data_IF_343156929464
#
_entry.id   IF_343156929464
#
_cell.length_a   1.000
_cell.length_b   1.000
_cell.length_c   1.000
_cell.angle_alpha   90.00
_cell.angle_beta   90.00
_cell.angle_gamma   90.00
#
_symmetry.space_group_name_H-M   'P 1'
#
loop_
_entity.id
_entity.type
_entity.pdbx_description
1 polymer ?
#
# COMPACT_ATOMS: atom_id res chain seq x y z
N UNK A 1 -20.67 5.79 -3.28
CA UNK A 1 -21.29 5.05 -5.07
C UNK A 1 -21.08 3.90 -5.29
N UNK A 2 -20.10 3.16 -5.10
CA UNK A 2 -19.82 1.69 -5.50
C UNK A 2 -20.71 0.53 -4.74
N UNK A 3 -20.10 1.38 -3.07
CA UNK A 3 -20.74 0.82 -1.84
C UNK A 3 -22.47 0.85 -2.49
N UNK A 4 -23.32 1.90 -2.43
CA UNK A 4 -24.67 2.14 -3.25
C UNK A 4 -25.01 1.68 -4.33
N UNK A 5 -24.27 1.04 -5.05
CA UNK A 5 -25.01 0.17 -5.76
C UNK A 5 -24.66 -1.25 -5.65
N UNK A 6 -24.22 -1.55 -4.55
CA UNK A 6 -24.23 -3.20 -3.93
C UNK A 6 -23.10 -3.73 -4.43
N UNK A 7 -22.25 -3.39 -4.71
CA UNK A 7 -20.54 -3.77 -4.32
C UNK A 7 -19.77 -3.94 -2.89
N UNK A 8 -18.94 -5.17 -2.59
CA UNK A 8 -17.97 -4.94 -1.93
C UNK A 8 -17.37 -4.22 -2.01
N UNK A 9 -16.66 -3.10 -0.78
CA UNK A 9 -15.57 -2.61 -1.23
C UNK A 9 -14.45 -2.69 -0.09
N UNK A 10 -13.43 -2.73 -0.43
CA UNK A 10 -12.27 -3.09 0.13
C UNK A 10 -11.15 -1.58 -0.03
N UNK A 11 -10.19 -1.74 0.89
CA UNK A 11 -9.16 -1.17 0.68
C UNK A 11 -8.44 -1.41 1.77
N UNK A 12 -7.29 -1.36 1.24
CA UNK A 12 -5.63 -1.83 1.49
C UNK A 12 -4.57 -0.87 1.61
N UNK A 13 -3.46 -1.08 2.22
CA UNK A 13 -2.71 0.26 2.18
C UNK A 13 -2.62 1.34 2.86
N UNK A 14 -1.99 2.32 2.51
CA UNK A 14 -1.84 3.50 2.52
C UNK A 14 -2.69 4.27 2.75
N UNK A 15 -3.62 5.16 3.39
CA UNK A 15 -4.19 6.29 3.10
C UNK A 15 -3.53 7.83 3.76
N UNK A 16 -3.91 8.57 2.60
CA UNK A 16 -2.89 9.62 2.57
C UNK A 16 -4.31 11.06 2.23
N UNK A 17 -5.69 10.36 2.35
CA UNK A 17 -6.44 11.65 1.83
C UNK A 17 -7.44 12.23 2.65
N UNK A 18 -7.39 11.40 4.19
CA UNK A 18 -8.17 11.37 5.06
C UNK A 18 -7.54 12.27 6.72
N UNK A 19 -7.71 13.17 6.93
CA UNK A 19 -6.81 13.71 8.07
C UNK A 19 -7.25 12.80 9.32
N UNK A 20 -5.99 12.18 9.78
CA UNK A 20 -6.19 11.16 10.84
C UNK A 20 -6.65 11.39 11.77
N UNK A 21 -7.88 10.36 12.14
CA UNK A 21 -8.58 11.05 13.91
C UNK A 21 -6.96 10.67 14.75
N UNK A 22 -6.99 11.46 15.48
CA UNK A 22 -6.38 11.44 16.43
C UNK A 22 -6.74 10.71 17.47
N UNK A 23 -5.63 9.76 18.27
CA UNK A 23 -5.22 8.75 18.98
C UNK A 23 -5.95 9.47 20.41
N UNK A 24 -6.27 10.47 20.42
CA UNK A 24 -6.80 10.68 21.66
C UNK A 24 -8.47 10.98 21.59
N UNK A 25 -8.98 10.15 22.67
CA UNK A 25 -10.73 10.29 22.14
C UNK A 25 -11.18 11.29 22.89
N UNK A 26 -10.20 11.76 23.76
CA UNK A 26 -11.00 13.55 24.69
C UNK A 26 -11.19 14.53 23.61
N UNK A 27 -10.22 14.51 22.31
CA UNK A 27 -10.30 15.22 21.22
C UNK A 27 -9.98 15.24 20.23
N UNK A 28 -11.54 14.22 19.95
CA UNK A 28 -11.49 13.46 18.18
C UNK A 28 -11.45 14.70 17.08
N UNK A 29 -10.55 14.63 16.06
CA UNK A 29 -10.52 15.73 15.22
C UNK A 29 -9.70 16.56 15.08
N UNK A 30 -8.77 16.41 16.47
CA UNK A 30 -7.61 17.04 16.83
C UNK A 30 -6.41 16.62 16.75
N UNK A 31 -5.11 17.21 16.10
CA UNK A 31 -4.00 16.08 16.34
C UNK A 31 -3.35 16.60 17.60
N UNK A 32 -2.72 15.54 17.39
CA UNK A 32 -2.16 15.44 19.29
C UNK A 32 -0.84 15.80 18.71
N UNK A 33 -0.19 17.52 18.49
CA UNK A 33 0.56 18.09 18.76
C UNK A 33 2.30 17.83 18.89
N UNK A 34 2.46 16.73 19.45
CA UNK A 34 3.64 16.35 19.87
C UNK A 34 4.11 14.79 20.02
N UNK A 35 3.58 13.95 19.69
CA UNK A 35 3.77 12.98 19.23
C UNK A 35 3.22 12.38 17.93
N UNK A 36 3.83 10.95 17.36
CA UNK A 36 3.78 10.10 16.41
C UNK A 36 2.78 10.68 15.42
N UNK A 37 3.29 10.62 14.27
CA UNK A 37 2.40 11.38 13.44
C UNK A 37 1.44 11.57 13.33
N UNK A 38 0.61 12.57 13.90
CA UNK A 38 -1.13 12.68 13.87
C UNK A 38 -1.81 12.09 12.49
N UNK A 39 -1.01 11.80 11.11
CA UNK A 39 -1.20 11.40 10.33
C UNK A 39 -1.52 9.88 10.24
N UNK A 40 -1.03 9.33 11.09
CA UNK A 40 -1.01 7.76 11.25
C UNK A 40 -1.73 7.70 12.69
N UNK A 41 -3.14 7.20 12.09
CA UNK A 41 -4.25 6.52 12.97
C UNK A 41 -5.16 5.59 12.83
N UNK A 42 -6.06 5.06 13.33
CA UNK A 42 -7.32 3.84 12.59
C UNK A 42 -8.29 5.53 12.30
N UNK A 43 -8.77 4.61 11.13
CA UNK A 43 -10.11 5.56 10.48
C UNK A 43 -11.16 4.97 11.01
N UNK A 44 -11.94 5.19 11.62
CA UNK A 44 -12.85 4.79 12.05
C UNK A 44 -14.04 4.55 10.58
N UNK A 45 -15.34 3.71 11.23
CA UNK A 45 -15.61 2.99 9.56
C UNK A 45 -16.69 4.15 9.09
N UNK A 46 -17.30 5.30 9.80
CA UNK A 46 -18.27 6.44 9.39
C UNK A 46 -17.40 7.40 8.47
N UNK A 47 -15.87 6.97 8.43
CA UNK A 47 -14.78 8.15 7.42
C UNK A 47 -14.31 7.32 6.85
N UNK A 48 -14.43 6.18 6.55
CA UNK A 48 -14.33 5.00 5.33
C UNK A 48 -14.79 4.91 3.58
N UNK A 49 -15.88 6.01 3.71
CA UNK A 49 -16.47 6.53 2.61
C UNK A 49 -16.89 5.45 1.89
N UNK A 50 -17.25 4.45 2.32
CA UNK A 50 -18.62 3.26 1.67
C UNK A 50 -17.18 1.88 1.78
N UNK A 51 -16.08 1.66 2.58
CA UNK A 51 -15.36 0.79 2.16
C UNK A 51 -15.28 -0.44 3.43
N UNK A 52 -16.16 -1.39 3.32
CA UNK A 52 -16.49 -2.56 4.24
C UNK A 52 -15.68 -3.48 4.92
N UNK A 53 -14.67 -3.63 3.71
CA UNK A 53 -13.17 -4.15 4.36
C UNK A 53 -12.10 -3.19 4.44
N UNK A 54 -11.50 -3.08 5.41
CA UNK A 54 -10.52 -2.17 5.74
C UNK A 54 -9.07 -2.38 6.41
N UNK A 55 -8.24 -2.72 5.80
CA UNK A 55 -6.64 -2.47 5.83
C UNK A 55 -5.87 -2.00 5.85
N UNK A 56 -5.13 -0.93 6.71
CA UNK A 56 -5.20 0.25 6.20
C UNK A 56 -3.96 1.53 7.20
N UNK A 57 -3.33 1.76 6.97
CA UNK A 57 -2.81 2.64 8.25
C UNK A 57 -2.69 4.59 7.29
N UNK A 58 -2.57 5.48 8.46
CA UNK A 58 -2.55 6.27 7.79
C UNK A 58 -1.34 6.86 6.71
N UNK A 59 -0.20 7.89 6.89
CA UNK A 59 0.98 8.85 6.29
C UNK A 59 1.83 8.71 6.59
N UNK A 60 2.41 7.18 7.13
CA UNK A 60 3.95 6.76 7.71
C UNK A 60 4.76 6.21 6.85
N UNK A 61 5.92 6.75 6.71
CA UNK A 61 6.61 6.24 5.84
C UNK A 61 7.70 5.16 6.04
N UNK A 62 6.85 3.63 6.63
CA UNK A 62 7.94 2.82 7.13
C UNK A 62 7.70 1.26 5.95
N UNK A 63 8.65 0.85 5.44
CA UNK A 63 8.53 0.07 4.22
C UNK A 63 8.47 -1.35 4.14
N UNK A 64 9.63 -1.65 5.80
CA UNK A 64 9.76 -2.98 6.15
C UNK A 64 9.10 -2.45 7.70
N UNK A 65 8.69 -3.52 8.39
CA UNK A 65 8.09 -3.38 9.36
C UNK A 65 6.77 -2.59 9.51
N UNK A 66 6.08 -2.79 8.82
CA UNK A 66 4.50 -1.80 8.62
C UNK A 66 4.05 -2.18 10.13
N UNK A 67 2.63 -1.27 9.78
CA UNK A 67 1.79 -1.77 10.75
C UNK A 67 0.35 -1.50 9.76
N UNK A 68 -0.82 -1.91 10.14
CA UNK A 68 -1.90 -1.92 9.51
C UNK A 68 -3.05 -1.88 10.85
N UNK A 69 -4.58 -1.43 10.71
CA UNK A 69 -5.58 -1.46 11.25
C UNK A 69 -6.25 -2.08 10.62
N UNK A 70 -7.24 -3.13 10.92
CA UNK A 70 -8.07 -3.87 10.14
C UNK A 70 -9.53 -3.30 10.07
N UNK A 71 -10.89 -4.34 10.24
CA UNK A 71 -11.71 -3.56 9.96
C UNK A 71 -12.54 -3.27 11.20
N UNK A 72 -12.27 -4.06 12.45
CA UNK A 72 -12.43 -3.70 13.79
C UNK A 72 -11.61 -2.74 14.39
N UNK A 73 -10.83 -2.43 13.80
CA UNK A 73 -9.65 -1.41 14.66
C UNK A 73 -8.68 -1.80 15.35
N UNK A 74 -8.47 -3.92 14.72
CA UNK A 74 -7.02 -3.88 15.51
C UNK A 74 -5.73 -3.87 14.85
N UNK A 75 -4.73 -3.49 15.83
CA UNK A 75 -3.44 -2.92 15.31
C UNK A 75 -2.50 -4.10 14.77
N UNK A 76 -2.56 -4.33 13.44
CA UNK A 76 -1.20 -5.39 13.67
C UNK A 76 0.28 -5.03 12.87
N UNK A 77 1.23 -5.45 13.46
CA UNK A 77 2.56 -5.40 13.67
C UNK A 77 2.99 -6.59 12.57
N UNK A 78 3.71 -5.67 11.47
CA UNK A 78 4.02 -6.93 10.68
C UNK A 78 5.57 -6.42 10.21
N UNK A 79 6.14 -7.67 10.10
CA UNK A 79 7.62 -8.02 9.81
C UNK A 79 7.93 -8.54 8.32
N UNK A 80 7.64 -7.20 7.36
CA UNK A 80 7.68 -7.87 5.96
C UNK A 80 7.59 -6.82 5.36
N UNK A 81 8.15 -6.63 4.15
CA UNK A 81 7.91 -5.51 2.95
C UNK A 81 6.64 -5.30 3.06
N UNK A 82 6.11 -3.94 2.90
CA UNK A 82 4.55 -3.73 2.64
C UNK A 82 4.01 -3.83 1.72
N UNK A 83 4.57 -4.34 0.35
CA UNK A 83 3.68 -4.26 -1.14
C UNK A 83 3.41 -5.95 -1.04
N UNK A 84 4.64 -6.70 -0.47
CA UNK A 84 4.33 -8.66 -0.64
C UNK A 84 3.18 -8.52 0.40
N UNK A 85 3.19 -7.92 1.78
CA UNK A 85 1.87 -8.33 2.36
C UNK A 85 0.91 -7.64 1.83
N UNK A 86 0.53 -6.52 1.67
CA UNK A 86 -0.71 -6.04 0.73
C UNK A 86 -1.08 -6.78 -0.14
N UNK A 87 0.25 -7.30 -1.00
CA UNK A 87 -0.44 -8.26 -1.77
C UNK A 87 -1.11 -9.39 -1.32
N UNK A 88 -0.67 -10.17 -0.22
CA UNK A 88 -0.94 -10.98 0.25
C UNK A 88 -2.81 -10.72 0.76
N UNK A 89 -2.78 -9.48 1.57
CA UNK A 89 -3.88 -9.17 1.65
C UNK A 89 -4.79 -9.34 1.06
N UNK A 90 -4.69 -8.60 -0.28
CA UNK A 90 -5.52 -8.48 -1.60
C UNK A 90 -6.25 -10.05 -2.49
N UNK A 91 -4.88 -10.56 -1.90
CA UNK A 91 -5.06 -11.91 -2.25
C UNK A 91 -6.16 -12.91 -1.89
N UNK A 92 -6.10 -12.22 -0.60
CA UNK A 92 -6.85 -13.39 1.04
C UNK A 92 -8.21 -12.81 0.62
N UNK A 93 -8.57 -11.52 0.15
CA UNK A 93 -9.74 -11.08 -0.01
C UNK A 93 -10.32 -11.42 -1.56
N UNK A 94 -9.80 -11.34 -2.52
CA UNK A 94 -10.27 -12.37 -3.76
C UNK A 94 -10.87 -14.01 -3.51
N UNK A 95 -10.15 -14.50 -2.57
CA UNK A 95 -9.81 -15.71 -2.41
C UNK A 95 -11.46 -16.15 -1.69
N UNK A 96 -12.26 -14.64 -0.83
CA UNK A 96 -12.74 -14.44 0.05
C UNK A 96 -12.57 -15.53 1.83
N UNK A 97 -11.42 -15.53 1.92
CA UNK A 97 -11.02 -15.98 3.13
C UNK A 97 -11.33 -15.26 4.51
N UNK A 98 -11.59 -16.08 5.29
CA UNK A 98 -13.02 -15.59 6.70
C UNK A 98 -14.52 -15.17 6.41
N UNK A 99 -14.62 -15.51 4.97
CA UNK A 99 -15.77 -14.47 4.63
C UNK A 99 -16.06 -13.00 4.86
N UNK A 100 -15.03 -12.64 4.16
CA UNK A 100 -15.10 -11.10 4.83
C UNK A 100 -16.09 -10.41 3.73
N UNK A 101 -16.16 -10.60 2.62
CA UNK A 101 -17.64 -10.13 1.15
C UNK A 101 -18.29 -11.38 1.25
N UNK A 102 -19.63 -10.74 0.64
CA UNK A 102 -20.49 -11.63 -0.51
C UNK A 102 -19.81 -11.91 -1.82
N UNK A 103 -20.04 -13.24 -1.66
CA UNK A 103 -19.31 -14.14 -2.83
C UNK A 103 -20.73 -13.88 -4.17
N UNK A 104 -21.92 -13.39 -3.74
CA UNK A 104 -23.06 -13.18 -4.56
C UNK A 104 -22.69 -11.68 -5.96
N UNK A 105 -22.27 -10.86 -4.67
CA UNK A 105 -22.13 -9.41 -5.12
C UNK A 105 -20.63 -9.10 -5.76
N UNK A 106 -20.39 -7.98 -6.92
CA UNK A 106 -19.41 -7.68 -7.26
C UNK A 106 -18.57 -6.98 -6.16
N UNK A 107 -17.51 -6.49 -6.53
CA UNK A 107 -16.23 -6.02 -5.87
C UNK A 107 -15.70 -4.79 -6.16
N UNK A 108 -15.46 -3.94 -5.61
CA UNK A 108 -14.03 -2.90 -5.72
C UNK A 108 -13.01 -2.88 -4.52
N UNK A 109 -12.22 -3.17 -5.25
CA UNK A 109 -10.62 -3.05 -4.10
C UNK A 109 -9.76 -2.13 -4.80
N UNK A 110 -9.53 -1.41 -3.86
CA UNK A 110 -7.94 -0.23 -3.59
C UNK A 110 -7.07 -0.93 -3.04
N UNK A 111 -5.97 -1.11 -3.73
CA UNK A 111 -4.79 -1.47 -3.36
C UNK A 111 -4.04 -0.26 -3.33
N UNK A 112 -3.47 0.52 -2.55
CA UNK A 112 -2.45 1.55 -2.34
C UNK A 112 -1.20 1.36 -1.92
N UNK A 113 -0.25 0.91 -2.74
CA UNK A 113 1.35 0.60 -2.16
C UNK A 113 2.11 2.27 -1.80
N UNK A 114 2.59 2.25 -0.31
CA UNK A 114 3.57 2.87 -0.62
C UNK A 114 4.77 2.91 -1.16
N UNK A 115 5.68 2.00 -1.13
CA UNK A 115 6.70 2.41 -2.60
C UNK A 115 5.91 2.78 -3.36
N UNK A 116 6.84 2.87 -4.63
CA UNK A 116 8.21 3.78 -4.44
C UNK A 116 8.52 4.97 -3.67
N UNK A 117 7.47 5.58 -2.63
CA UNK A 117 7.14 6.59 -1.93
C UNK A 117 8.66 6.65 -0.97
N UNK A 118 8.90 8.01 -0.65
CA UNK A 118 10.61 7.96 -0.20
C UNK A 118 10.32 7.28 1.76
N UNK A 119 10.69 6.80 2.31
CA UNK A 119 12.54 6.61 1.84
C UNK A 119 12.86 6.02 0.79
N UNK A 120 13.92 5.77 0.19
CA UNK A 120 14.22 4.99 -0.69
C UNK A 120 15.74 5.13 -0.39
N UNK A 121 16.29 4.52 -0.03
CA UNK A 121 17.76 5.00 1.29
C UNK A 121 18.92 3.80 1.47
N UNK A 122 18.04 2.72 1.43
CA UNK A 122 18.52 1.77 2.20
C UNK A 122 17.77 0.65 1.91
N UNK A 123 18.45 -0.70 1.91
CA UNK A 123 17.84 -2.08 1.89
C UNK A 123 16.56 -2.02 3.07
N UNK A 124 16.17 -1.49 3.72
CA UNK A 124 14.92 -1.28 4.67
C UNK A 124 13.70 -0.68 3.88
N UNK A 125 13.89 -0.34 2.50
CA UNK A 125 13.19 0.38 1.55
C UNK A 125 12.60 -0.45 0.30
N UNK A 126 13.10 -1.31 0.12
CA UNK A 126 13.21 -2.22 -0.56
C UNK A 126 13.58 -3.84 -0.63
N UNK A 127 13.50 -4.47 -1.72
CA UNK A 127 13.96 -5.90 -1.20
C UNK A 127 15.25 -6.54 -1.99
N UNK A 128 16.37 -6.99 -0.91
CA UNK A 128 17.38 -6.51 -1.42
C UNK A 128 17.93 -7.73 -2.75
N UNK A 129 17.07 -9.13 -3.23
CA UNK A 129 16.62 -9.61 -4.68
C UNK A 129 16.29 -8.16 -5.64
N UNK A 130 15.48 -7.83 -5.46
CA UNK A 130 15.09 -6.26 -6.34
C UNK A 130 16.32 -5.44 -6.32
N UNK A 131 16.91 -5.04 -5.64
CA UNK A 131 18.47 -3.77 -5.35
C UNK A 131 19.36 -4.29 -6.02
N UNK A 132 19.89 -5.92 -5.82
CA UNK A 132 20.59 -6.63 -6.54
C UNK A 132 20.65 -6.67 -8.16
N UNK A 133 19.53 -6.26 -8.99
CA UNK A 133 19.39 -5.93 -10.25
C UNK A 133 20.08 -4.65 -10.58
N UNK A 134 20.42 -3.79 -9.82
CA UNK A 134 20.66 -2.40 -9.84
C UNK A 134 21.84 -2.13 -9.74
N UNK A 135 22.49 -2.71 -8.63
CA UNK A 135 23.64 -2.40 -7.49
C UNK A 135 24.83 -2.00 -8.91
N UNK A 136 25.09 -2.41 -9.36
CA UNK A 136 26.17 -2.51 -9.99
C UNK A 136 26.12 -1.71 -11.46
N UNK A 137 24.63 -1.11 -11.85
CA UNK A 137 24.68 -0.70 -13.49
C UNK A 137 24.97 0.89 -12.79
N UNK A 138 25.78 1.43 -13.58
CA UNK A 138 25.99 2.81 -14.31
C UNK A 138 24.63 3.82 -14.17
N UNK A 139 25.29 4.76 -12.92
CA UNK A 139 23.84 5.75 -12.45
C UNK A 139 23.59 6.71 -14.35
N UNK A 140 23.94 6.34 -15.05
CA UNK A 140 24.04 7.64 -16.28
C UNK A 140 23.08 6.30 -17.16
N UNK A 141 23.25 4.93 -16.92
CA UNK A 141 22.38 3.80 -17.42
C UNK A 141 20.85 3.91 -16.55
N UNK A 142 20.49 4.33 -15.23
CA UNK A 142 19.59 4.73 -14.86
C UNK A 142 18.72 5.75 -14.66
N UNK A 143 19.46 6.90 -14.83
CA UNK A 143 19.20 8.50 -15.57
C UNK A 143 19.26 8.81 -16.43
N UNK A 144 18.26 8.44 -17.17
CA UNK A 144 18.16 8.19 -18.67
C UNK A 144 17.71 9.70 -19.22
N UNK A 145 16.74 10.06 -18.13
CA UNK A 145 15.71 11.57 -18.48
C UNK A 145 16.62 13.06 -18.87
N UNK A 146 16.60 13.42 -19.82
CA UNK A 146 17.38 14.73 -19.95
C UNK A 146 16.93 15.99 -19.03
N UNK A 147 16.22 15.68 -18.23
CA UNK A 147 15.48 16.83 -16.72
C UNK A 147 16.00 16.26 -16.04
N UNK A 148 17.02 14.93 -15.37
CA UNK A 148 17.42 14.59 -14.55
C UNK A 148 18.45 15.58 -14.16
N UNK A 149 18.41 15.89 -12.67
CA UNK A 149 20.14 16.59 -12.08
C UNK A 149 20.51 15.32 -11.55
N UNK A 150 21.72 15.02 -12.10
CA UNK A 150 23.08 13.96 -11.92
C UNK A 150 23.95 14.46 -11.03
N UNK A 151 23.57 15.33 -10.44
CA UNK A 151 24.76 16.05 -9.72
C UNK A 151 24.13 16.11 -8.00
N UNK A 152 22.70 15.83 -7.83
CA UNK A 152 22.12 15.71 -6.76
C UNK A 152 22.85 14.49 -5.86
N UNK A 153 22.49 15.13 -4.32
CA UNK A 153 23.73 14.17 -2.85
C UNK A 153 23.13 12.83 -3.08
N UNK A 154 21.84 12.64 -3.74
CA UNK A 154 20.54 11.53 -3.53
C UNK A 154 20.57 10.56 -4.97
N UNK A 155 22.01 11.09 -5.87
CA UNK A 155 21.47 10.64 -7.34
C UNK A 155 21.79 9.18 -6.96
N UNK A 156 22.60 8.28 -6.45
CA UNK A 156 23.18 6.59 -5.88
C UNK A 156 21.95 6.43 -5.52
N UNK A 157 20.73 6.68 -4.42
CA UNK A 157 19.54 6.05 -3.73
C UNK A 157 18.81 5.61 -5.00
N UNK A 158 18.80 6.33 -6.31
CA UNK A 158 18.00 5.72 -7.30
C UNK A 158 17.48 4.20 -7.81
N UNK A 159 18.64 3.72 -7.45
CA UNK A 159 18.89 2.21 -7.23
C UNK A 159 18.09 1.60 -6.38
N UNK A 160 17.62 2.14 -4.91
CA UNK A 160 16.32 1.94 -4.31
C UNK A 160 15.55 1.84 -4.81
N UNK A 161 15.12 2.98 -5.02
CA UNK A 161 13.90 3.73 -5.62
C UNK A 161 13.82 2.32 -6.70
N UNK A 162 14.12 1.90 -8.07
CA UNK A 162 14.42 1.17 -8.91
C UNK A 162 13.92 -0.33 -8.72
N UNK A 163 14.94 -0.57 -7.41
CA UNK A 163 14.31 -1.92 -6.63
C UNK A 163 12.94 -2.00 -6.14
N UNK A 164 12.38 -0.93 -5.44
CA UNK A 164 11.24 -0.67 -4.98
C UNK A 164 10.45 -0.45 -5.69
N UNK A 165 10.23 0.22 -6.96
CA UNK A 165 9.09 0.03 -8.15
C UNK A 165 9.59 -1.70 -8.73
N UNK A 166 10.79 -2.45 -9.09
CA UNK A 166 10.36 -4.08 -9.09
C UNK A 166 9.75 -4.62 -8.84
N UNK A 167 9.64 -4.49 -6.69
CA UNK A 167 9.64 -5.05 -6.17
C UNK A 167 7.69 -4.72 -5.82
N UNK A 168 7.54 -3.78 -6.23
CA UNK A 168 6.02 -3.56 -6.69
C UNK A 168 5.19 -3.77 -7.63
N UNK A 169 5.92 -3.74 -8.82
CA UNK A 169 5.54 -4.36 -9.73
C UNK A 169 5.18 -5.90 -9.77
N UNK A 170 6.16 -7.14 -9.11
CA UNK A 170 6.35 -8.25 -8.96
C UNK A 170 4.93 -8.25 -7.68
N UNK A 171 5.10 -7.67 -6.99
CA UNK A 171 3.53 -7.70 -5.91
C UNK A 171 2.08 -7.56 -6.20
N UNK A 172 2.21 -6.61 -7.39
CA UNK A 172 1.05 -6.48 -8.65
C UNK A 172 0.67 -7.34 -9.61
N UNK A 173 1.97 -8.18 -10.01
CA UNK A 173 1.85 -9.62 -10.32
C UNK A 173 0.99 -10.46 -9.94
N UNK A 174 1.70 -10.98 -8.88
CA UNK A 174 0.80 -11.88 -7.73
C UNK A 174 -0.81 -11.39 -7.99
N UNK A 175 -1.63 -10.19 -7.42
CA UNK A 175 -2.83 -10.40 -7.81
C UNK A 175 -3.26 -10.20 -9.03
N UNK A 176 -2.82 -10.07 -10.38
CA UNK A 176 -3.35 -10.20 -11.16
C UNK A 176 -3.04 -11.81 -11.94
N UNK A 177 -2.08 -12.16 -11.43
CA UNK A 177 -2.47 -14.05 -10.94
C UNK A 177 -3.43 -14.73 -10.32
N UNK A 178 -3.73 -14.14 -9.61
CA UNK A 178 -4.82 -14.38 -8.83
C UNK A 178 -6.07 -14.19 -9.23
N UNK A 179 -6.11 -13.23 -10.18
CA UNK A 179 -7.41 -12.65 -10.55
C UNK A 179 -7.77 -14.05 -11.84
N UNK A 180 -6.85 -13.96 -12.19
CA UNK A 180 -6.52 -14.81 -13.85
C UNK A 180 -7.34 -16.46 -13.29
N UNK A 181 -6.36 -17.00 -12.21
CA UNK A 181 -6.22 -18.05 -11.85
C UNK A 181 -7.92 -18.62 -11.24
N UNK A 182 -9.14 -17.40 -10.70
CA UNK A 182 -9.96 -16.88 -10.10
C UNK A 182 -10.99 -17.20 -11.21
N UNK A 183 -10.32 -16.77 -12.39
CA UNK A 183 -11.71 -16.70 -13.58
C UNK A 183 -12.05 -15.32 -13.56
N UNK A 184 -11.84 -14.21 -13.28
CA UNK A 184 -11.87 -13.09 -12.54
C UNK A 184 -11.28 -12.04 -13.29
N UNK A 185 -10.05 -12.20 -14.42
CA UNK A 185 -9.66 -11.22 -14.91
C UNK A 185 -10.78 -10.76 -16.59
N UNK A 186 -11.28 -11.19 -16.90
CA UNK A 186 -12.22 -11.10 -18.07
C UNK A 186 -13.76 -10.40 -17.48
N UNK A 187 -13.58 -10.72 -16.30
CA UNK A 187 -14.94 -10.12 -15.12
C UNK A 187 -14.56 -8.26 -15.04
N UNK A 188 -13.21 -7.88 -14.87
CA UNK A 188 -12.59 -6.99 -14.08
C UNK A 188 -12.20 -5.86 -14.85
N UNK A 189 -12.91 -4.71 -14.44
CA UNK A 189 -11.95 -3.30 -15.39
C UNK A 189 -10.41 -3.50 -14.32
N UNK A 190 -9.41 -3.26 -14.71
CA UNK A 190 -8.11 -3.20 -13.70
C UNK A 190 -7.45 -1.83 -14.21
N UNK A 191 -7.71 -0.98 -13.30
CA UNK A 191 -6.57 0.42 -12.97
C UNK A 191 -5.53 0.61 -12.42
N UNK A 192 -4.55 0.96 -13.42
CA UNK A 192 -3.36 0.76 -13.13
C UNK A 192 -2.54 2.34 -12.92
#
# INVERSE_FOLDING_TARGET
MFSQAGYNCAYIGKLHVDCPTPNDPERPGKYVEDRVPAWDAYTPADRRHGFDYWYSYGTYDVHKHPHYWDTEGVKHEINEWSPEHEADKAISYLRNEGNVRDPKKPFFMMVSFNPPHSPYASLEDCMEEDYDLYKDLPLDSLLIRPNVNREMKKAASVRYYFASVTGVDRAFGRILDELEKQGLDKLSLIHI
#
